data_IF_926455109565
#
_entry.id   IF_926455109565
#
_cell.length_a   1.000
_cell.length_b   1.000
_cell.length_c   1.000
_cell.angle_alpha   90.00
_cell.angle_beta   90.00
_cell.angle_gamma   90.00
#
_symmetry.space_group_name_H-M   'P 1'
#
loop_
_entity.id
_entity.type
_entity.pdbx_description
1 polymer ?
#
# COMPACT_ATOMS: atom_id res chain seq x y z
N UNK A 1 27.33 -26.97 -23.08
CA UNK A 1 25.90 -26.08 -23.03
C UNK A 1 25.87 -25.28 -21.95
N UNK A 2 25.43 -24.54 -21.87
CA UNK A 2 25.05 -23.84 -20.54
C UNK A 2 23.61 -23.91 -20.35
N UNK A 3 23.30 -23.93 -18.96
CA UNK A 3 21.56 -24.30 -18.83
C UNK A 3 21.35 -22.68 -18.56
N UNK A 4 20.06 -22.14 -19.24
CA UNK A 4 19.58 -20.67 -19.30
C UNK A 4 19.08 -20.92 -17.57
N UNK A 5 19.33 -19.61 -17.23
CA UNK A 5 19.35 -19.37 -15.79
C UNK A 5 17.75 -18.77 -15.81
N UNK A 6 16.79 -19.58 -15.59
CA UNK A 6 15.55 -19.46 -15.04
C UNK A 6 15.46 -18.45 -14.22
N UNK A 7 15.14 -17.01 -14.91
CA UNK A 7 14.61 -15.79 -14.28
C UNK A 7 13.28 -16.14 -13.36
N UNK A 8 13.25 -16.66 -12.31
CA UNK A 8 12.48 -17.14 -11.12
C UNK A 8 12.02 -14.92 -11.21
N UNK A 9 10.65 -14.76 -12.45
CA UNK A 9 10.35 -13.31 -12.02
C UNK A 9 9.39 -14.12 -10.32
N UNK A 10 9.97 -13.86 -9.68
CA UNK A 10 9.27 -13.92 -8.02
C UNK A 10 8.86 -12.42 -8.06
N UNK A 11 7.44 -12.56 -8.81
CA UNK A 11 6.61 -10.81 -8.42
C UNK A 11 6.39 -10.76 -6.68
N UNK A 12 6.97 -10.40 -6.12
CA UNK A 12 7.42 -10.33 -4.48
C UNK A 12 5.38 -10.19 -4.40
N UNK A 13 5.22 -11.47 -3.81
CA UNK A 13 4.62 -11.96 -2.88
C UNK A 13 4.12 -11.11 -1.76
N UNK A 14 3.13 -10.00 -1.78
CA UNK A 14 3.16 -9.35 -0.65
C UNK A 14 3.00 -9.95 0.51
N UNK A 15 3.12 -9.28 1.38
CA UNK A 15 2.67 -9.78 2.90
C UNK A 15 1.26 -10.33 3.00
N UNK A 16 0.36 -11.24 3.47
CA UNK A 16 -0.95 -11.05 4.14
C UNK A 16 -0.85 -10.00 4.71
N UNK A 17 -2.67 -9.21 4.71
CA UNK A 17 -3.16 -7.96 4.97
C UNK A 17 -2.83 -7.64 6.35
N UNK A 18 -2.69 -8.84 7.38
CA UNK A 18 -2.29 -9.15 8.63
C UNK A 18 -0.39 -8.57 8.77
N UNK A 19 0.04 -9.10 8.46
CA UNK A 19 1.57 -9.29 8.22
C UNK A 19 1.71 -7.23 7.56
N UNK A 20 1.34 -6.96 7.03
CA UNK A 20 0.70 -5.11 6.43
C UNK A 20 0.99 -4.35 7.84
N UNK A 21 -0.22 -5.12 8.39
CA UNK A 21 -0.76 -3.63 9.80
C UNK A 21 0.12 -3.99 10.53
N UNK A 22 1.06 -5.20 10.73
CA UNK A 22 2.31 -5.70 11.69
C UNK A 22 3.31 -5.18 11.41
N UNK A 23 3.51 -4.79 10.47
CA UNK A 23 4.93 -4.36 9.56
C UNK A 23 4.82 -2.61 9.86
N UNK A 24 3.47 -2.09 9.66
CA UNK A 24 2.98 -0.83 9.87
C UNK A 24 3.50 0.13 11.54
N UNK A 25 2.69 -1.41 12.46
CA UNK A 25 2.80 -0.79 13.55
C UNK A 25 4.22 -1.22 14.54
N UNK A 26 5.21 -1.99 14.01
CA UNK A 26 6.22 -2.12 14.12
C UNK A 26 7.12 -0.56 14.96
N UNK A 27 7.77 -1.38 15.92
CA UNK A 27 8.67 0.00 16.61
C UNK A 27 9.72 0.54 15.80
N UNK A 28 9.90 -0.56 14.80
CA UNK A 28 11.53 -0.33 14.00
C UNK A 28 11.14 0.99 12.92
N UNK A 29 11.70 1.64 12.81
CA UNK A 29 12.30 2.68 11.63
C UNK A 29 11.67 1.99 10.40
N UNK A 30 12.98 1.27 9.99
CA UNK A 30 13.21 1.04 8.71
C UNK A 30 12.08 0.00 8.38
N UNK A 31 11.71 -0.59 9.08
CA UNK A 31 10.55 -1.38 8.79
C UNK A 31 9.24 -0.84 8.29
N UNK A 32 8.73 0.10 9.10
CA UNK A 32 7.81 1.46 8.80
C UNK A 32 7.74 1.71 7.26
N UNK A 33 9.01 2.32 7.19
CA UNK A 33 9.59 2.94 6.11
C UNK A 33 9.38 2.31 4.91
N UNK A 34 10.41 0.81 4.86
CA UNK A 34 10.30 -0.13 3.58
C UNK A 34 8.81 -0.60 3.30
N UNK A 35 8.17 -0.57 4.50
CA UNK A 35 6.54 -1.19 4.28
C UNK A 35 6.12 -0.04 3.22
N UNK A 36 5.66 0.93 3.76
CA UNK A 36 5.07 2.45 3.52
C UNK A 36 5.25 2.45 1.84
N UNK A 37 6.95 2.13 1.42
CA UNK A 37 7.71 2.40 0.17
C UNK A 37 7.09 1.43 -0.62
N UNK A 38 7.05 -0.01 -0.01
CA UNK A 38 6.51 -1.15 -0.59
C UNK A 38 5.10 -0.69 -1.12
N UNK A 39 3.99 -0.61 -0.22
CA UNK A 39 2.54 -0.37 -0.49
C UNK A 39 2.18 0.62 -1.72
N UNK A 40 3.34 1.76 -1.43
CA UNK A 40 3.02 2.62 -2.92
C UNK A 40 3.49 1.75 -4.05
N UNK A 41 4.54 1.08 -4.21
CA UNK A 41 4.81 0.37 -5.38
C UNK A 41 3.76 -0.48 -6.07
N UNK A 42 2.92 -1.41 -4.99
CA UNK A 42 2.19 -1.78 -5.06
C UNK A 42 0.22 -1.18 -5.67
N UNK A 43 0.30 -0.28 -4.94
CA UNK A 43 -0.57 0.38 -5.52
C UNK A 43 -0.84 0.84 -7.01
N UNK A 44 0.83 0.58 -7.50
CA UNK A 44 0.75 1.10 -9.31
C UNK A 44 0.49 -0.12 -9.62
N UNK A 45 0.74 -1.21 -9.31
CA UNK A 45 0.35 -2.59 -9.69
C UNK A 45 -1.08 -3.31 -10.42
N UNK A 46 -1.27 -3.03 -8.72
CA UNK A 46 -2.55 -3.22 -8.30
C UNK A 46 -4.05 -2.35 -8.27
N UNK A 47 -4.21 -2.12 -8.89
CA UNK A 47 -5.10 -0.83 -9.04
C UNK A 47 -6.69 -1.56 -7.90
N UNK A 48 -6.75 -2.69 -8.19
CA UNK A 48 -8.04 -3.25 -7.59
C UNK A 48 -7.52 -3.52 -5.61
N UNK A 49 -6.35 -3.25 -5.39
CA UNK A 49 -6.07 -3.58 -3.89
C UNK A 49 -7.02 -3.54 -3.03
N UNK A 50 -7.20 -2.73 -3.28
CA UNK A 50 -7.84 -1.92 -1.84
C UNK A 50 -9.43 -2.23 -2.04
N UNK A 51 -10.39 -3.26 -3.06
CA UNK A 51 -11.04 -3.92 -2.41
C UNK A 51 -10.51 -5.24 -2.11
N UNK A 52 -9.45 -5.69 -2.81
CA UNK A 52 -9.12 -6.84 -2.00
C UNK A 52 -8.95 -6.74 -0.78
N UNK A 53 -8.21 -6.25 0.03
CA UNK A 53 -7.89 -5.27 1.65
C UNK A 53 -9.29 -5.75 2.58
N UNK A 54 -8.77 -6.61 3.46
CA UNK A 54 -9.96 -7.16 4.01
C UNK A 54 -10.10 -5.95 5.46
N UNK A 55 -8.81 -5.30 6.03
CA UNK A 55 -8.60 -4.84 7.04
C UNK A 55 -8.57 -3.54 6.82
N UNK A 56 -9.35 -3.18 5.70
CA UNK A 56 -9.26 -1.31 5.58
C UNK A 56 -9.40 0.02 7.19
N UNK A 57 -10.08 -0.74 8.09
CA UNK A 57 -10.54 -0.06 9.16
C UNK A 57 -9.16 -0.21 10.55
N UNK A 58 -8.40 -1.12 10.30
CA UNK A 58 -6.95 -1.56 11.29
C UNK A 58 -5.50 -0.94 10.34
N UNK A 59 -5.78 -1.19 8.92
CA UNK A 59 -5.01 -0.08 8.06
C UNK A 59 -5.24 1.80 8.22
N UNK A 60 -6.38 2.39 7.76
CA UNK A 60 -6.49 3.53 8.37
C UNK A 60 -6.43 3.35 9.95
N UNK A 61 -6.37 3.13 11.02
CA UNK A 61 -5.91 3.34 11.95
C UNK A 61 -4.48 3.64 12.27
N UNK A 62 -3.85 2.67 11.30
CA UNK A 62 -2.09 2.85 11.55
C UNK A 62 -1.57 3.50 11.03
N UNK A 63 -2.24 4.13 9.60
CA UNK A 63 -1.87 5.09 8.63
C UNK A 63 -2.18 6.36 9.38
N UNK A 64 -3.34 6.46 10.44
CA UNK A 64 -3.22 7.94 11.19
C UNK A 64 -2.42 8.29 11.94
N UNK A 65 -1.99 6.94 13.09
CA UNK A 65 -0.99 6.87 13.80
C UNK A 65 0.58 7.24 12.88
N UNK A 66 0.75 6.92 11.97
CA UNK A 66 2.09 7.25 11.05
C UNK A 66 2.73 8.53 10.39
N UNK A 67 1.32 9.56 10.41
CA UNK A 67 0.83 10.83 10.27
C UNK A 67 0.69 11.67 11.40
N UNK A 68 1.34 11.22 12.75
CA UNK A 68 1.41 11.48 13.63
C UNK A 68 2.58 11.23 14.11
N UNK A 69 3.78 10.34 13.73
CA UNK A 69 5.04 10.10 14.19
C UNK A 69 5.81 11.11 14.05
N UNK A 70 6.57 11.63 14.73
CA UNK A 70 7.59 12.22 15.43
C UNK A 70 8.84 12.40 14.08
N UNK A 71 9.13 11.18 13.43
CA UNK A 71 9.60 10.99 12.20
C UNK A 71 9.22 11.74 10.87
N UNK A 72 9.65 12.83 10.18
CA UNK A 72 9.06 13.51 8.90
C UNK A 72 9.14 12.21 7.87
N UNK A 73 10.26 11.34 7.81
CA UNK A 73 10.25 10.52 6.84
C UNK A 73 9.17 9.45 6.51
N UNK A 74 8.68 9.27 7.76
CA UNK A 74 7.52 8.35 7.49
C UNK A 74 6.32 8.92 7.15
N UNK A 75 6.18 10.17 7.95
CA UNK A 75 5.15 11.20 8.06
C UNK A 75 4.84 11.81 6.42
N UNK A 76 5.90 12.00 5.68
CA UNK A 76 5.86 11.69 4.16
C UNK A 76 5.65 11.04 3.51
N UNK A 77 6.12 10.09 3.43
CA UNK A 77 5.96 8.53 3.21
C UNK A 77 4.32 7.40 3.31
N UNK A 78 3.45 8.39 4.21
CA UNK A 78 2.56 8.01 4.74
C UNK A 78 1.66 9.09 3.50
N UNK A 79 1.97 10.42 3.41
CA UNK A 79 1.02 11.27 2.91
C UNK A 79 1.31 10.29 1.49
N UNK A 80 2.52 10.19 0.66
CA UNK A 80 2.67 9.59 -0.79
C UNK A 80 1.91 9.03 -0.86
N UNK A 81 2.05 7.90 0.27
CA UNK A 81 1.15 6.75 -0.05
C UNK A 81 -0.36 6.81 -0.22
N UNK A 82 -0.97 7.83 0.77
CA UNK A 82 -2.05 7.97 0.71
C UNK A 82 -2.85 9.14 -0.78
N UNK A 83 -2.09 9.63 -0.94
CA UNK A 83 -2.40 10.93 -2.07
C UNK A 83 -2.16 9.77 -3.63
N UNK A 84 -1.47 8.83 -3.44
CA UNK A 84 -0.84 7.73 -4.52
C UNK A 84 -2.61 6.66 -4.30
N UNK A 85 -3.13 6.66 -3.43
CA UNK A 85 -4.20 5.33 -3.14
C UNK A 85 -5.46 5.80 -3.08
N UNK A 86 -5.50 7.60 -2.79
CA UNK A 86 -6.75 8.20 -2.81
C UNK A 86 -7.75 7.75 -3.98
N UNK A 87 -6.87 7.48 -5.50
CA UNK A 87 -7.86 7.09 -6.84
C UNK A 87 -8.23 5.89 -7.12
N UNK A 88 -7.37 4.71 -6.24
CA UNK A 88 -7.95 3.37 -6.25
C UNK A 88 -9.16 3.05 -4.64
N UNK A 89 -9.53 4.10 -4.18
CA UNK A 89 -10.85 3.54 -3.34
C UNK A 89 -11.75 3.95 -3.73
N UNK A 90 -12.16 4.42 -5.18
CA UNK A 90 -13.06 4.46 -5.28
C UNK A 90 -13.35 3.70 -6.86
N UNK A 91 -13.39 2.87 -7.03
CA UNK A 91 -14.19 2.49 -8.35
C UNK A 91 -16.19 2.48 -8.21
N UNK A 92 -16.42 3.63 -7.56
CA UNK A 92 -17.20 4.77 -8.31
C UNK A 92 -17.13 5.83 -9.35
N UNK A 93 -17.10 4.61 -10.78
CA UNK A 93 -17.43 5.70 -12.02
C UNK A 93 -18.66 6.42 -11.45
N UNK A 94 -18.82 7.48 -10.86
CA UNK A 94 -19.90 8.80 -11.12
C UNK A 94 -20.01 8.73 -12.24
N UNK A 95 -20.97 7.44 -13.05
CA UNK A 95 -21.64 7.91 -14.18
C UNK A 95 -22.80 9.25 -14.30
N UNK A 96 -22.19 10.12 -14.06
CA UNK A 96 -23.42 11.52 -14.86
C UNK A 96 -24.31 11.04 -15.94
N UNK A 97 -24.72 10.07 -15.55
CA UNK A 97 -26.34 10.27 -16.19
C UNK A 97 -26.60 11.59 -16.59
N UNK A 98 -26.19 12.55 -17.31
CA UNK A 98 -26.69 13.60 -17.56
C UNK A 98 -27.42 13.58 -18.72
N UNK A 99 -28.89 13.05 -18.15
CA UNK A 99 -30.12 13.15 -18.31
C UNK A 99 -30.66 14.47 -18.23
N UNK A 100 -30.10 15.55 -19.92
CA UNK A 100 -30.36 15.99 -20.32
C UNK A 100 -31.22 16.05 -21.87
#
# INVERSE_FOLDING_TARGET
>A
MLAPIATDHSTPLLPPDEDIIEFLRSTDFDVRLQTLSRLTVWLKHDPQWFSKFVKKGDLFKQLERLLMDDRWEVQHQCIKFLHDALPTFGDVSYTFSNNK
#
